data_IF_796396619049
#
_entry.id   IF_796396619049
#
_cell.length_a   1.000
_cell.length_b   1.000
_cell.length_c   1.000
_cell.angle_alpha   90.00
_cell.angle_beta   90.00
_cell.angle_gamma   90.00
#
_symmetry.space_group_name_H-M   'P 1'
#
loop_
_entity.id
_entity.type
_entity.pdbx_description
1 polymer ?
#
# COMPACT_ATOMS: atom_id res chain seq x y z
N UNK A 1 -6.49 15.32 6.93
CA UNK A 1 -6.97 13.91 7.09
C UNK A 1 -6.48 13.44 5.84
N UNK A 2 -6.10 12.16 5.16
CA UNK A 2 -6.39 11.42 3.95
C UNK A 2 -7.33 10.54 4.45
N UNK A 3 -8.25 9.92 3.71
CA UNK A 3 -9.11 9.09 3.51
C UNK A 3 -8.75 8.47 2.06
N UNK A 4 -9.07 7.23 2.29
CA UNK A 4 -9.26 6.23 1.42
C UNK A 4 -10.62 6.72 0.44
N UNK A 5 -10.67 6.67 -1.00
CA UNK A 5 -11.84 6.90 -1.65
C UNK A 5 -12.40 5.49 -2.10
N UNK A 6 -13.49 5.02 -2.55
CA UNK A 6 -13.97 4.13 -2.96
C UNK A 6 -13.31 3.41 -3.98
N UNK A 7 -12.42 4.22 -4.93
CA UNK A 7 -11.69 3.88 -6.06
C UNK A 7 -10.67 3.29 -5.17
N UNK A 8 -9.62 3.48 -4.33
CA UNK A 8 -8.80 3.15 -3.06
C UNK A 8 -9.06 1.42 -3.39
N UNK A 9 -10.66 1.40 -2.18
CA UNK A 9 -10.80 0.26 -1.88
C UNK A 9 -10.72 -1.16 -2.71
N UNK A 10 -11.72 -0.34 -4.04
CA UNK A 10 -11.77 -1.27 -4.77
C UNK A 10 -10.15 -2.01 -5.43
N UNK A 11 -9.52 -0.74 -5.59
CA UNK A 11 -8.18 -1.53 -6.13
C UNK A 11 -7.54 -2.24 -5.04
N UNK A 12 -7.64 -1.41 -3.78
CA UNK A 12 -6.69 -2.47 -2.87
C UNK A 12 -7.21 -4.02 -2.77
N UNK A 13 -8.73 -4.43 -2.62
CA UNK A 13 -8.79 -5.39 -2.80
C UNK A 13 -8.85 -6.08 -3.63
N UNK A 14 -8.51 -5.54 -5.25
CA UNK A 14 -8.37 -5.99 -6.46
C UNK A 14 -6.58 -6.96 -6.55
N UNK A 15 -5.69 -5.86 -5.70
CA UNK A 15 -4.64 -6.21 -5.39
C UNK A 15 -4.15 -7.38 -4.38
N UNK A 16 -5.27 -6.97 -3.07
CA UNK A 16 -4.99 -8.34 -1.89
C UNK A 16 -6.06 -9.80 -2.74
N UNK A 17 -6.66 -9.50 -3.62
CA UNK A 17 -7.28 -10.96 -4.48
C UNK A 17 -6.31 -11.69 -5.28
N UNK A 18 -5.03 -10.71 -5.76
CA UNK A 18 -4.11 -11.29 -6.62
C UNK A 18 -3.08 -12.14 -6.14
N UNK A 19 -2.75 -11.49 -4.59
CA UNK A 19 -2.09 -12.06 -3.61
C UNK A 19 -0.17 -12.24 -4.41
N UNK A 20 0.36 -11.10 -4.37
CA UNK A 20 1.39 -10.15 -4.85
C UNK A 20 1.97 -10.93 -3.83
N UNK A 21 3.84 -11.26 -4.48
CA UNK A 21 5.00 -11.07 -3.77
C UNK A 21 4.73 -11.38 -2.21
N UNK A 22 4.82 -11.69 -0.90
CA UNK A 22 4.59 -11.51 -0.13
C UNK A 22 3.31 -11.19 0.98
N UNK A 23 2.54 -11.56 -0.10
CA UNK A 23 0.50 -11.14 0.19
C UNK A 23 0.73 -10.43 1.71
N UNK A 24 1.06 -9.17 1.33
CA UNK A 24 0.76 -7.99 2.41
C UNK A 24 -0.99 -7.95 2.67
N UNK A 25 -0.94 -7.81 3.66
CA UNK A 25 -2.70 -7.87 4.56
C UNK A 25 -3.58 -6.17 3.81
N UNK A 26 -4.83 -6.53 3.74
CA UNK A 26 -5.35 -5.15 2.99
C UNK A 26 -5.16 -3.80 3.75
N UNK A 27 -4.77 -3.65 4.96
CA UNK A 27 -4.97 -2.49 5.15
C UNK A 27 -3.46 -1.77 4.84
N UNK A 28 -2.35 -3.09 4.46
CA UNK A 28 -1.29 -2.80 3.65
C UNK A 28 -1.43 -2.02 1.75
N UNK A 29 -2.06 -3.38 1.48
CA UNK A 29 -2.91 -2.58 0.06
C UNK A 29 -3.51 -1.19 0.18
N UNK A 30 -4.53 -0.95 1.05
CA UNK A 30 -5.22 0.34 0.96
C UNK A 30 -3.91 1.12 1.05
N UNK A 31 -2.82 1.06 2.42
CA UNK A 31 -2.02 2.10 2.07
C UNK A 31 -0.96 2.38 0.50
N UNK A 32 -1.02 1.17 0.29
CA UNK A 32 -0.21 1.23 -0.93
C UNK A 32 -0.64 1.95 -2.18
N UNK A 33 -2.19 1.76 -2.48
CA UNK A 33 -3.09 2.74 -3.55
C UNK A 33 -3.32 4.18 -2.88
N UNK A 34 -3.26 4.44 -2.15
CA UNK A 34 -3.23 5.96 -1.40
C UNK A 34 -2.08 6.82 -1.37
N UNK A 35 -1.17 5.82 -0.95
CA UNK A 35 0.57 6.50 -1.28
C UNK A 35 0.71 6.72 -2.33
N UNK A 36 0.77 5.69 -3.72
CA UNK A 36 0.73 5.94 -5.02
C UNK A 36 -0.18 7.37 -5.41
N UNK A 37 -1.28 6.83 -5.30
CA UNK A 37 -2.42 8.38 -5.72
C UNK A 37 -1.48 9.97 -5.04
N UNK A 38 -0.98 9.81 -3.96
CA UNK A 38 -0.59 11.08 -3.94
C UNK A 38 0.61 11.32 -3.82
N UNK A 39 1.68 10.50 -4.47
CA UNK A 39 2.64 10.38 -4.97
C UNK A 39 4.15 10.56 -3.45
N UNK A 40 3.65 9.83 -2.57
CA UNK A 40 4.19 9.41 -1.59
C UNK A 40 4.86 8.39 -1.72
N UNK A 41 6.28 8.26 -1.64
CA UNK A 41 7.58 7.08 -1.98
C UNK A 41 8.16 6.85 -0.57
N UNK A 42 7.93 7.32 0.48
CA UNK A 42 8.77 7.01 1.50
C UNK A 42 7.70 6.58 2.26
N UNK A 43 7.86 5.25 3.31
CA UNK A 43 7.26 5.18 4.41
C UNK A 43 8.22 5.18 5.85
N UNK A 44 7.11 5.49 6.53
CA UNK A 44 7.77 5.37 8.05
C UNK A 44 7.01 3.92 8.17
N UNK A 45 7.75 2.55 7.86
CA UNK A 45 7.29 1.17 8.28
C UNK A 45 8.75 0.10 8.29
N UNK A 46 8.79 -0.57 9.40
CA UNK A 46 9.47 -1.82 9.32
C UNK A 46 8.69 -2.77 8.85
N UNK A 47 7.84 -2.96 8.32
CA UNK A 47 6.94 -3.92 7.67
C UNK A 47 7.92 -4.34 6.51
N UNK A 48 7.85 -4.91 6.07
CA UNK A 48 8.83 -5.36 4.29
C UNK A 48 8.08 -5.37 3.45
N UNK A 49 6.71 -5.23 3.66
CA UNK A 49 5.36 -5.20 2.50
C UNK A 49 5.81 -3.94 1.54
N UNK A 50 6.38 -2.83 2.66
CA UNK A 50 6.50 -1.59 1.98
C UNK A 50 7.39 -1.56 1.02
N UNK A 51 9.06 -2.05 1.54
CA UNK A 51 9.93 -2.21 0.68
C UNK A 51 9.59 -2.69 -0.35
N UNK A 52 8.80 -4.15 -0.50
CA UNK A 52 8.47 -5.32 -1.58
C UNK A 52 7.61 -3.88 -2.24
N UNK A 53 6.78 -3.46 -1.84
CA UNK A 53 5.88 -2.35 -2.91
C UNK A 53 6.14 -1.75 -3.50
N UNK A 54 7.89 -0.84 -3.24
CA UNK A 54 8.74 -0.18 -4.02
C UNK A 54 8.68 1.17 -3.19
N UNK A 55 8.24 1.46 -2.20
CA UNK A 55 8.38 2.24 -1.23
C UNK A 55 9.75 2.25 -0.43
N UNK A 56 10.53 3.35 0.18
CA UNK A 56 11.61 3.87 0.44
C UNK A 56 10.94 3.74 2.08
N UNK A 57 11.74 2.55 2.98
CA UNK A 57 11.35 2.40 4.00
C UNK A 57 12.69 3.39 4.91
N UNK A 58 12.32 4.46 5.53
CA UNK A 58 13.09 5.05 6.97
C UNK A 58 13.57 4.36 7.87
N UNK A 59 13.37 3.10 7.71
CA UNK A 59 13.99 2.68 9.03
C UNK A 59 14.18 0.58 9.13
#
# INVERSE_FOLDING_TARGET
MISPTDGDWNAAWLAYERGDAGAPGIVDQVSFVVMRRFGITRAFSNDWHFAAAGFETLF
#
